data_IF_921382963119
#
_entry.id   IF_921382963119
#
_cell.length_a   1.000
_cell.length_b   1.000
_cell.length_c   1.000
_cell.angle_alpha   90.00
_cell.angle_beta   90.00
_cell.angle_gamma   90.00
#
_symmetry.space_group_name_H-M   'P 1'
#
loop_
_entity.id
_entity.type
_entity.pdbx_description
1 polymer ?
#
# COMPACT_ATOMS: atom_id res chain seq x y z
N UNK A 1 -20.26 -2.14 -15.18
CA UNK A 1 -19.24 -2.82 -15.05
C UNK A 1 -18.43 -3.46 -15.69
N UNK A 2 -16.62 -3.25 -16.11
CA UNK A 2 -15.74 -3.90 -16.77
C UNK A 2 -15.67 -5.40 -16.87
N UNK A 3 -14.92 -6.25 -17.32
CA UNK A 3 -14.64 -7.55 -16.98
C UNK A 3 -13.39 -7.49 -17.50
N UNK A 4 -12.52 -8.15 -17.07
CA UNK A 4 -10.70 -8.37 -16.95
C UNK A 4 -10.66 -9.55 -17.17
N UNK A 5 -10.05 -10.35 -18.52
CA UNK A 5 -9.81 -11.56 -18.78
C UNK A 5 -8.21 -11.80 -17.84
N UNK A 6 -7.71 -12.28 -17.52
CA UNK A 6 -6.58 -13.01 -16.69
C UNK A 6 -5.89 -14.34 -17.29
N UNK A 7 -5.00 -14.17 -18.05
CA UNK A 7 -4.43 -15.63 -18.01
C UNK A 7 -3.43 -15.87 -16.46
N UNK A 8 -4.02 -17.53 -16.12
CA UNK A 8 -3.01 -17.59 -14.63
C UNK A 8 -2.45 -18.67 -14.78
N UNK A 9 -1.34 -18.53 -13.87
CA UNK A 9 -0.50 -19.80 -13.73
C UNK A 9 -0.69 -20.65 -12.66
N UNK A 10 0.32 -21.72 -12.45
CA UNK A 10 -0.05 -22.71 -11.29
C UNK A 10 -0.11 -22.14 -9.82
N UNK A 11 1.22 -20.68 -9.93
CA UNK A 11 1.29 -20.43 -8.27
C UNK A 11 -0.10 -19.60 -8.30
N UNK A 12 -1.04 -18.83 -9.52
CA UNK A 12 -2.27 -17.73 -9.08
C UNK A 12 -3.30 -18.60 -9.06
N UNK A 13 -2.85 -19.98 -9.72
CA UNK A 13 -4.43 -20.95 -9.27
C UNK A 13 -4.15 -21.36 -7.82
N UNK A 14 -3.22 -21.72 -7.41
CA UNK A 14 -3.07 -21.76 -6.21
C UNK A 14 -3.49 -20.76 -5.06
N UNK A 15 -2.97 -19.30 -5.08
CA UNK A 15 -3.48 -18.87 -4.57
C UNK A 15 -5.15 -18.59 -4.28
N UNK A 16 -5.47 -18.60 -5.89
CA UNK A 16 -6.98 -18.19 -5.58
C UNK A 16 -7.79 -19.42 -5.05
N UNK A 17 -7.46 -20.57 -4.92
CA UNK A 17 -7.65 -21.37 -4.35
C UNK A 17 -7.61 -21.03 -2.46
N UNK A 18 -6.53 -20.65 -2.32
CA UNK A 18 -6.24 -20.05 -0.65
C UNK A 18 -7.43 -18.97 0.02
N UNK A 19 -7.43 -18.34 -1.47
CA UNK A 19 -7.99 -17.30 -0.83
C UNK A 19 -9.40 -17.38 -0.64
N UNK A 20 -10.15 -18.21 -1.43
CA UNK A 20 -11.33 -18.70 -1.52
C UNK A 20 -11.77 -19.97 -0.63
N UNK A 21 -11.22 -20.70 -0.02
CA UNK A 21 -11.20 -21.65 0.39
C UNK A 21 -11.99 -21.57 2.13
N UNK A 22 -12.98 -22.12 2.34
CA UNK A 22 -13.91 -21.98 3.70
C UNK A 22 -14.17 -20.24 3.35
N UNK A 23 -14.41 -19.53 2.91
CA UNK A 23 -14.77 -18.00 2.78
C UNK A 23 -15.91 -17.35 2.07
N UNK A 24 -16.39 -18.79 1.32
CA UNK A 24 -17.42 -18.42 0.72
C UNK A 24 -17.50 -17.13 -0.11
N UNK A 25 -16.38 -16.99 -0.76
CA UNK A 25 -16.03 -15.81 -1.63
C UNK A 25 -15.82 -16.39 -2.93
N UNK A 26 -16.53 -15.57 -4.14
CA UNK A 26 -15.97 -15.97 -5.47
C UNK A 26 -14.21 -15.37 -5.70
N UNK A 27 -14.42 -15.73 -6.69
CA UNK A 27 -12.34 -15.86 -7.61
C UNK A 27 -12.75 -14.23 -7.77
N UNK A 28 -13.81 -14.19 -8.18
CA UNK A 28 -14.07 -12.20 -7.94
C UNK A 28 -13.63 -11.66 -7.40
N UNK A 29 -14.25 -12.08 -5.68
CA UNK A 29 -13.66 -11.10 -4.84
C UNK A 29 -12.27 -11.28 -4.33
N UNK A 30 -12.09 -12.93 -4.48
CA UNK A 30 -10.83 -13.09 -4.31
C UNK A 30 -9.39 -11.40 -4.84
N UNK A 31 -9.11 -11.95 -6.22
CA UNK A 31 -9.11 -11.28 -7.02
C UNK A 31 -9.28 -9.21 -6.53
N UNK A 32 -10.53 -9.01 -6.94
CA UNK A 32 -10.44 -7.64 -5.90
C UNK A 32 -9.49 -7.25 -4.72
N UNK A 33 -9.97 -8.08 -3.74
CA UNK A 33 -8.93 -8.30 -2.43
C UNK A 33 -8.00 -7.91 -2.68
N UNK A 34 -7.03 -8.99 -3.37
CA UNK A 34 -6.06 -8.85 -3.80
C UNK A 34 -5.13 -7.38 -4.90
N UNK A 35 -5.64 -7.23 -5.65
CA UNK A 35 -5.92 -5.76 -6.20
C UNK A 35 -5.61 -4.83 -5.81
N UNK A 36 -6.59 -4.78 -4.55
CA UNK A 36 -6.98 -3.36 -3.81
C UNK A 36 -5.72 -3.40 -2.27
N UNK A 37 -5.34 -4.42 -2.36
CA UNK A 37 -4.71 -5.12 -1.44
C UNK A 37 -3.24 -4.17 -1.64
N UNK A 38 -2.64 -4.97 -2.68
CA UNK A 38 -1.69 -4.52 -3.33
C UNK A 38 -0.92 -3.20 -3.56
N UNK A 39 -2.37 -2.37 -4.24
CA UNK A 39 -2.41 -0.95 -4.09
C UNK A 39 -2.39 -0.14 -3.33
N UNK A 40 -3.09 -0.44 -1.72
CA UNK A 40 -2.73 -0.10 -0.48
C UNK A 40 -1.57 -0.01 -0.14
N UNK A 41 -0.69 -0.95 -0.20
CA UNK A 41 0.98 -0.93 -0.16
C UNK A 41 1.46 -0.59 -0.55
N UNK A 42 1.15 0.04 -2.25
CA UNK A 42 2.14 0.55 -2.93
C UNK A 42 1.86 2.14 -2.86
N UNK A 43 0.98 2.50 -2.07
CA UNK A 43 0.12 3.78 -1.52
C UNK A 43 1.02 4.24 0.15
N UNK A 44 1.34 3.03 0.70
CA UNK A 44 2.14 3.36 1.99
C UNK A 44 3.84 3.54 1.74
N UNK A 45 4.30 2.77 0.40
CA UNK A 45 5.81 2.79 0.00
C UNK A 45 5.78 3.95 -0.59
N UNK A 46 4.99 4.26 -1.39
CA UNK A 46 5.18 6.27 -2.01
C UNK A 46 4.83 7.28 -0.79
N UNK A 47 4.26 7.12 0.52
CA UNK A 47 4.13 7.89 1.73
C UNK A 47 5.37 7.42 2.48
N UNK A 48 5.98 6.35 2.40
CA UNK A 48 7.04 5.99 3.57
C UNK A 48 8.56 6.90 2.20
N UNK A 49 8.88 6.71 1.26
CA UNK A 49 9.75 7.24 0.30
C UNK A 49 9.65 9.12 0.12
N UNK A 50 8.32 9.36 0.18
CA UNK A 50 7.88 10.83 0.60
C UNK A 50 8.22 11.19 1.85
N UNK A 51 8.02 10.49 2.60
CA UNK A 51 8.84 11.16 4.32
C UNK A 51 10.37 10.93 4.39
N UNK A 52 10.28 10.22 4.04
CA UNK A 52 12.40 9.64 3.67
C UNK A 52 12.80 11.11 2.98
N UNK A 53 12.25 11.66 1.53
CA UNK A 53 13.32 12.82 1.16
C UNK A 53 12.50 14.12 2.09
N UNK A 54 11.28 14.29 2.36
CA UNK A 54 10.79 15.34 3.58
C UNK A 54 12.35 15.43 4.62
N UNK A 55 12.60 14.24 5.12
CA UNK A 55 13.53 14.45 6.09
C UNK A 55 15.31 14.80 5.88
N UNK A 56 14.99 14.16 4.73
CA UNK A 56 16.27 14.37 4.46
C UNK A 56 16.93 15.65 3.35
N UNK A 57 15.83 16.69 3.50
CA UNK A 57 15.75 18.24 3.29
C UNK A 57 16.71 19.22 4.45
N UNK A 58 17.66 20.07 4.19
CA UNK A 58 18.29 20.41 5.53
C UNK A 58 17.47 22.02 5.33
N UNK A 59 16.43 22.17 4.94
CA UNK A 59 15.52 23.47 4.97
C UNK A 59 14.42 22.75 5.90
N UNK A 60 14.01 21.86 5.67
CA UNK A 60 12.53 21.20 6.10
C UNK A 60 12.75 20.50 7.50
N UNK A 61 13.97 20.13 7.80
CA UNK A 61 14.79 20.13 8.83
C UNK A 61 14.47 21.11 9.48
N UNK A 62 15.08 22.40 9.21
CA UNK A 62 15.36 23.77 9.70
C UNK A 62 14.17 24.69 10.28
N UNK A 63 12.95 24.15 9.51
CA UNK A 63 11.93 24.78 9.57
C UNK A 63 11.01 23.70 11.39
N UNK A 64 10.87 22.26 10.89
CA UNK A 64 10.72 21.60 12.07
C UNK A 64 11.47 21.82 13.13
N UNK A 65 12.88 22.30 13.17
CA UNK A 65 14.07 22.85 14.25
C UNK A 65 12.64 23.87 14.94
N UNK A 66 12.82 24.64 13.59
CA UNK A 66 12.03 25.93 14.42
C UNK A 66 10.23 25.77 14.77
N UNK A 67 9.66 24.95 14.80
CA UNK A 67 8.54 24.52 15.06
C UNK A 67 8.90 23.76 16.15
N UNK A 68 9.71 23.32 16.33
CA UNK A 68 9.79 21.94 18.02
C UNK A 68 9.99 23.60 19.29
N UNK A 69 10.90 24.24 18.56
CA UNK A 69 11.04 25.24 19.11
C UNK A 69 10.54 26.45 20.01
N UNK A 70 9.06 26.83 19.06
CA UNK A 70 7.76 27.93 18.97
C UNK A 70 7.12 26.83 19.75
N UNK A 71 6.37 25.50 19.64
CA UNK A 71 6.15 24.55 20.83
C UNK A 71 6.43 24.37 22.51
N UNK A 72 8.11 24.57 22.67
CA UNK A 72 8.52 24.35 23.94
C UNK A 72 9.13 22.99 23.90
N UNK A 73 9.11 22.16 22.72
CA UNK A 73 9.37 20.61 23.17
C UNK A 73 10.94 20.37 23.04
N UNK A 74 11.82 21.46 22.74
CA UNK A 74 13.30 20.82 22.78
C UNK A 74 14.25 21.73 23.55
#
# INVERSE_FOLDING_TARGET
MGTLNVRTDQAMETALAKLTEGTGRTRSDAVRYAVLRTYKELLLEQATADAERLAADPDDQAEMLAIQRFMGVA
#
